data_IF_475343408257
#
_entry.id   IF_475343408257
#
_cell.length_a   1.000
_cell.length_b   1.000
_cell.length_c   1.000
_cell.angle_alpha   90.00
_cell.angle_beta   90.00
_cell.angle_gamma   90.00
#
_symmetry.space_group_name_H-M   'P 1'
#
loop_
_entity.id
_entity.type
_entity.pdbx_description
1 polymer ?
#
# COMPACT_ATOMS: atom_id res chain seq x y z
N UNK A 1 -5.27 18.14 10.13
CA UNK A 1 -6.16 18.60 9.69
C UNK A 1 -6.16 18.43 8.14
N UNK A 2 -6.87 18.03 7.22
CA UNK A 2 -6.44 18.33 5.47
C UNK A 2 -7.42 18.59 5.22
N UNK A 3 -7.40 19.91 3.80
CA UNK A 3 -7.93 20.45 3.30
C UNK A 3 -7.57 20.19 1.60
N UNK A 4 -8.50 19.69 0.65
CA UNK A 4 -7.96 19.98 -0.47
C UNK A 4 -8.41 21.51 -1.00
N UNK A 5 -7.76 21.87 -2.37
CA UNK A 5 -8.56 22.79 -3.33
C UNK A 5 -9.13 22.54 -3.65
N UNK A 6 -10.15 23.58 -4.42
CA UNK A 6 -11.02 23.63 -5.41
C UNK A 6 -9.98 24.06 -6.89
N UNK A 7 -10.41 23.97 -8.19
CA UNK A 7 -10.27 24.14 -9.40
C UNK A 7 -9.46 25.46 -9.44
N UNK A 8 -9.82 26.67 -8.69
CA UNK A 8 -9.80 27.81 -8.58
C UNK A 8 -8.35 28.08 -7.63
N UNK A 9 -8.17 27.06 -6.98
CA UNK A 9 -6.78 27.17 -5.86
C UNK A 9 -7.82 27.07 -4.42
N UNK A 10 -9.03 27.61 -3.74
CA UNK A 10 -9.47 27.67 -3.13
C UNK A 10 -9.78 26.82 -1.72
N UNK A 11 -9.39 26.53 -0.71
CA UNK A 11 -10.10 25.79 0.27
C UNK A 11 -10.34 26.27 1.60
N UNK A 12 -11.19 25.42 2.41
CA UNK A 12 -11.48 26.07 3.39
C UNK A 12 -11.50 24.75 4.83
N UNK A 13 -11.26 25.16 5.66
CA UNK A 13 -11.20 24.25 6.69
C UNK A 13 -11.55 24.78 8.33
N UNK A 14 -11.48 24.04 9.52
CA UNK A 14 -11.99 25.00 10.26
C UNK A 14 -10.47 24.04 11.51
N UNK A 15 -10.19 24.97 12.40
CA UNK A 15 -9.48 24.72 13.99
C UNK A 15 -10.08 25.08 15.01
N UNK A 16 -10.37 24.15 15.79
CA UNK A 16 -11.55 23.99 17.08
C UNK A 16 -10.52 25.01 18.40
N UNK A 17 -9.31 25.22 18.14
CA UNK A 17 -8.64 25.92 18.89
C UNK A 17 -7.36 27.11 18.57
N UNK A 18 -7.82 28.03 19.40
CA UNK A 18 -7.00 29.72 18.99
C UNK A 18 -5.47 29.34 19.25
N UNK A 19 -4.74 29.45 18.38
CA UNK A 19 -3.51 29.40 18.29
C UNK A 19 -2.52 29.70 17.29
N UNK A 20 -1.06 29.15 17.15
CA UNK A 20 -0.09 29.37 15.81
C UNK A 20 -0.29 27.92 15.75
N UNK A 21 -0.36 27.73 13.88
CA UNK A 21 -0.36 25.79 13.74
C UNK A 21 0.70 26.84 12.42
N UNK A 22 1.25 25.36 12.14
CA UNK A 22 1.83 25.46 10.51
C UNK A 22 1.78 24.77 9.05
N UNK A 23 1.07 25.05 8.22
CA UNK A 23 -0.11 24.65 7.13
C UNK A 23 0.92 24.45 6.40
N UNK A 24 1.20 23.48 5.67
CA UNK A 24 2.20 22.91 4.62
C UNK A 24 0.92 22.58 3.52
N UNK A 25 1.24 23.81 2.08
CA UNK A 25 1.14 23.05 1.17
C UNK A 25 1.75 22.67 0.58
N UNK A 26 1.15 21.65 -0.20
CA UNK A 26 2.08 20.19 -1.54
C UNK A 26 0.67 20.34 -2.17
N UNK A 27 1.74 19.93 -3.85
CA UNK A 27 0.81 19.13 -4.80
C UNK A 27 1.56 19.12 -5.45
N UNK A 28 1.32 17.74 -6.04
CA UNK A 28 2.26 16.62 -7.14
C UNK A 28 3.18 18.05 -8.20
N UNK A 29 4.56 17.90 -8.23
CA UNK A 29 5.40 18.49 -9.34
C UNK A 29 5.58 19.89 -8.45
N UNK A 30 5.26 20.68 -7.51
CA UNK A 30 5.68 21.23 -6.66
C UNK A 30 6.66 21.25 -5.38
N UNK A 31 7.48 22.41 -5.01
CA UNK A 31 8.04 22.26 -3.61
C UNK A 31 6.92 22.78 -2.66
N UNK A 32 6.69 21.72 -1.17
CA UNK A 32 6.20 21.94 -0.43
C UNK A 32 6.41 23.53 0.15
N UNK A 33 5.66 24.16 0.63
CA UNK A 33 5.51 25.31 1.42
C UNK A 33 5.14 25.30 2.59
N UNK A 34 5.59 25.59 3.85
CA UNK A 34 5.22 25.66 4.48
C UNK A 34 5.18 27.12 5.61
N UNK A 35 3.55 27.76 6.16
CA UNK A 35 3.39 29.16 6.51
C UNK A 35 2.80 29.12 7.74
N UNK A 36 3.64 29.40 9.07
CA UNK A 36 3.24 29.78 10.21
C UNK A 36 2.03 30.94 10.21
N UNK A 37 1.14 30.30 10.70
CA UNK A 37 -0.45 31.38 10.87
C UNK A 37 -0.98 31.14 12.31
N UNK A 38 -1.64 32.39 12.88
CA UNK A 38 -2.13 32.64 14.15
C UNK A 38 -3.72 32.47 14.05
N UNK A 39 -4.45 31.25 14.24
CA UNK A 39 -5.73 31.27 14.51
C UNK A 39 -6.40 31.92 15.96
N UNK A 40 -7.40 32.57 15.73
CA UNK A 40 -8.15 33.09 16.83
C UNK A 40 -9.84 32.79 16.94
N UNK A 41 -10.56 32.09 17.71
CA UNK A 41 -11.32 31.75 17.75
C UNK A 41 -12.63 32.84 17.05
N UNK A 42 -13.85 32.23 16.33
CA UNK A 42 -14.32 33.01 15.79
C UNK A 42 -14.51 34.00 14.69
N UNK A 43 -12.73 33.71 14.43
CA UNK A 43 -12.26 34.92 13.32
C UNK A 43 -11.48 33.75 11.82
N UNK A 44 -11.94 34.38 10.85
CA UNK A 44 -11.27 33.81 9.42
C UNK A 44 -10.13 34.21 9.49
N UNK A 45 -9.14 33.36 9.04
CA UNK A 45 -7.55 33.88 9.33
C UNK A 45 -7.37 33.32 7.43
N UNK A 46 -6.97 34.34 6.49
CA UNK A 46 -6.93 33.83 5.03
C UNK A 46 -5.44 33.57 4.75
N UNK A 47 -4.87 32.16 4.44
CA UNK A 47 -3.73 31.64 4.57
C UNK A 47 -3.51 31.89 2.53
N UNK A 48 -2.54 32.42 1.78
CA UNK A 48 -1.90 31.73 0.59
C UNK A 48 -0.34 31.37 0.46
N UNK A 49 -0.45 30.74 -0.03
CA UNK A 49 1.18 29.97 -0.95
C UNK A 49 0.97 30.03 -2.01
N UNK A 50 2.21 29.93 -2.84
CA UNK A 50 2.55 30.36 -4.12
C UNK A 50 3.91 28.88 -4.02
N UNK A 51 2.93 27.54 -4.38
CA UNK A 51 3.96 26.57 -4.72
C UNK A 51 4.98 27.14 -6.30
N UNK A 52 6.36 26.59 -5.63
CA UNK A 52 7.40 26.87 -6.87
C UNK A 52 7.40 25.20 -7.57
N UNK A 53 7.61 25.09 -8.75
CA UNK A 53 7.53 23.98 -9.48
C UNK A 53 8.72 23.46 -9.10
N UNK A 54 8.79 21.93 -8.82
CA UNK A 54 9.55 21.01 -8.19
C UNK A 54 10.36 20.38 -9.87
N UNK A 55 11.58 20.43 -9.56
CA UNK A 55 12.59 19.85 -10.59
C UNK A 55 12.44 18.81 -11.20
N UNK A 56 11.64 17.82 -12.10
CA UNK A 56 12.01 16.68 -12.73
C UNK A 56 13.22 16.03 -13.18
N UNK A 57 13.54 15.20 -13.28
CA UNK A 57 14.97 14.28 -13.13
C UNK A 57 14.86 12.87 -13.60
N UNK A 58 15.59 12.13 -14.28
CA UNK A 58 15.58 10.91 -14.77
C UNK A 58 16.48 10.31 -13.35
N UNK A 59 15.69 9.28 -12.93
CA UNK A 59 16.71 8.32 -12.05
C UNK A 59 17.23 6.84 -12.84
N UNK A 60 18.09 6.10 -12.61
CA UNK A 60 18.26 4.76 -12.97
C UNK A 60 19.17 4.09 -11.47
N UNK A 61 18.54 2.90 -11.20
CA UNK A 61 19.30 2.02 -10.47
C UNK A 61 19.36 0.61 -10.86
N UNK A 62 19.37 -0.04 -9.72
CA UNK A 62 19.84 -1.79 -9.79
C UNK A 62 19.06 -2.29 -8.69
N UNK A 63 18.56 -3.44 -8.86
CA UNK A 63 18.34 -4.43 -7.80
C UNK A 63 19.23 -5.72 -8.48
N UNK A 64 19.86 -5.48 -7.04
CA UNK A 64 21.03 -7.22 -7.26
C UNK A 64 20.31 -7.94 -5.98
N UNK A 65 21.03 -9.34 -5.96
CA UNK A 65 21.09 -9.95 -5.04
C UNK A 65 22.26 -9.80 -3.90
N UNK A 66 22.53 -10.33 -2.90
CA UNK A 66 24.01 -10.44 -2.12
C UNK A 66 25.25 -10.47 -2.74
N UNK A 67 24.91 -11.14 -3.74
CA UNK A 67 26.54 -11.12 -4.41
C UNK A 67 26.55 -10.00 -5.61
N UNK A 68 25.71 -9.68 -5.91
CA UNK A 68 25.92 -8.10 -6.24
C UNK A 68 25.37 -8.75 -8.40
N UNK A 69 24.69 -9.92 -7.95
CA UNK A 69 24.15 -10.23 -9.44
C UNK A 69 22.58 -9.56 -9.68
N UNK A 70 22.34 -8.73 -10.77
CA UNK A 70 20.81 -8.57 -11.36
C UNK A 70 19.99 -9.03 -11.46
N UNK A 71 18.78 -8.94 -10.42
CA UNK A 71 18.00 -9.32 -10.79
C UNK A 71 16.58 -9.24 -11.35
N UNK A 72 16.58 -10.15 -12.46
CA UNK A 72 15.43 -9.85 -13.24
C UNK A 72 14.58 -9.39 -13.37
N UNK A 73 13.30 -8.70 -13.52
CA UNK A 73 12.00 -8.49 -13.57
C UNK A 73 11.37 -8.50 -12.27
N UNK A 74 12.61 -7.71 -11.26
CA UNK A 74 11.83 -7.06 -9.88
C UNK A 74 11.26 -5.66 -10.31
N UNK A 75 10.48 -5.64 -9.41
CA UNK A 75 9.15 -4.61 -9.51
C UNK A 75 9.51 -3.63 -8.10
N UNK A 76 9.67 -2.40 -9.01
CA UNK A 76 10.11 -1.28 -7.97
C UNK A 76 9.08 -0.34 -8.02
N UNK A 77 8.73 0.20 -6.17
CA UNK A 77 7.87 0.99 -6.45
C UNK A 77 8.64 2.35 -5.79
N UNK A 78 8.17 3.86 -6.08
CA UNK A 78 9.35 4.62 -5.59
C UNK A 78 7.85 5.41 -5.15
N UNK A 79 7.62 6.00 -3.95
CA UNK A 79 6.32 6.89 -3.49
C UNK A 79 6.56 7.80 -2.78
N UNK A 80 5.85 8.88 -2.47
CA UNK A 80 5.69 9.44 -1.33
C UNK A 80 3.80 9.76 -1.30
N UNK A 81 3.69 10.68 -0.58
CA UNK A 81 2.13 11.47 -0.22
C UNK A 81 1.55 11.53 -1.22
N UNK A 82 2.21 12.15 -2.09
CA UNK A 82 2.19 12.73 -3.69
C UNK A 82 2.32 12.54 -4.72
N UNK A 83 2.89 11.40 -5.01
CA UNK A 83 3.38 10.81 -5.87
C UNK A 83 3.48 9.61 -6.28
N UNK A 84 3.24 8.28 -7.29
CA UNK A 84 4.38 7.49 -7.17
C UNK A 84 5.20 7.21 -8.14
N UNK A 85 5.87 5.80 -8.49
CA UNK A 85 6.82 5.43 -10.05
C UNK A 85 6.45 4.40 -10.07
N UNK A 86 5.94 3.70 -10.79
CA UNK A 86 6.60 2.26 -11.12
C UNK A 86 7.09 1.78 -11.87
N UNK A 87 8.45 0.72 -11.81
CA UNK A 87 8.89 0.33 -13.20
C UNK A 87 9.65 -1.46 -12.61
N UNK A 88 9.83 -1.67 -13.86
CA UNK A 88 10.57 -3.15 -13.84
C UNK A 88 12.20 -3.17 -14.28
N UNK A 89 12.52 -4.23 -13.64
CA UNK A 89 14.18 -4.55 -14.01
C UNK A 89 14.59 -5.15 -15.05
N UNK A 90 14.99 -4.32 -15.92
CA UNK A 90 15.99 -5.43 -16.57
C UNK A 90 16.34 -6.81 -16.59
N UNK A 91 16.88 -7.53 -17.51
CA UNK A 91 17.76 -8.88 -18.26
C UNK A 91 18.75 -8.46 -16.86
N UNK A 92 19.30 -7.19 -16.88
CA UNK A 92 20.49 -7.21 -15.65
C UNK A 92 20.33 -6.97 -14.56
N UNK A 93 18.95 -6.77 -14.15
CA UNK A 93 18.74 -5.85 -12.93
C UNK A 93 18.98 -4.61 -13.01
N UNK A 94 18.75 -3.80 -14.30
CA UNK A 94 18.43 -2.26 -14.34
C UNK A 94 17.46 -1.83 -14.36
N UNK A 95 17.06 -0.84 -13.97
CA UNK A 95 15.60 0.43 -14.02
C UNK A 95 15.91 1.46 -14.34
N UNK A 96 14.94 2.46 -14.84
CA UNK A 96 15.21 3.73 -15.06
C UNK A 96 13.67 4.21 -15.03
N UNK A 97 13.84 5.60 -14.45
CA UNK A 97 12.21 6.15 -13.88
C UNK A 97 12.67 7.51 -14.56
N UNK A 98 11.53 8.23 -15.52
CA UNK A 98 11.64 9.24 -16.18
C UNK A 98 10.85 10.36 -15.28
N UNK A 99 11.44 11.73 -14.86
CA UNK A 99 10.27 12.49 -14.93
C UNK A 99 10.00 12.52 -13.48
N UNK A 100 10.83 11.94 -12.51
CA UNK A 100 10.68 11.91 -10.93
C UNK A 100 10.77 12.99 -10.39
N UNK A 101 10.53 13.98 -9.02
CA UNK A 101 10.53 14.85 -8.58
C UNK A 101 11.66 14.89 -7.68
N UNK A 102 12.90 15.83 -7.35
CA UNK A 102 13.50 15.96 -5.78
C UNK A 102 12.90 16.19 -4.99
N UNK A 103 12.81 14.91 -3.92
CA UNK A 103 12.32 14.79 -2.76
C UNK A 103 12.98 13.59 -2.16
N UNK A 104 11.92 13.31 -1.49
CA UNK A 104 11.99 12.16 0.23
C UNK A 104 10.60 10.85 -0.48
N UNK A 105 11.34 10.19 -0.25
CA UNK A 105 10.59 8.83 -0.89
C UNK A 105 10.67 7.87 -0.11
N UNK A 106 10.08 6.86 0.44
CA UNK A 106 9.83 5.37 0.14
C UNK A 106 10.48 4.48 -1.08
N UNK A 107 10.82 3.73 -1.00
CA UNK A 107 11.34 2.80 -2.02
C UNK A 107 11.38 1.87 -1.65
N UNK A 108 10.59 0.97 -2.52
CA UNK A 108 10.11 -0.33 -2.12
C UNK A 108 10.89 -0.93 -3.95
N UNK A 109 11.36 -2.33 -3.77
CA UNK A 109 11.86 -3.62 -4.94
C UNK A 109 11.26 -4.70 -3.97
N UNK A 110 10.81 -5.95 -5.01
CA UNK A 110 10.67 -7.25 -4.62
C UNK A 110 10.67 -7.77 -5.99
N UNK A 111 10.92 -9.00 -5.56
CA UNK A 111 10.73 -10.31 -7.00
C UNK A 111 10.17 -11.85 -6.05
N UNK A 112 9.21 -12.42 -6.62
CA UNK A 112 9.75 -13.84 -6.08
C UNK A 112 10.59 -14.78 -5.96
N UNK A 113 11.21 -15.23 -4.84
CA UNK A 113 11.99 -16.06 -4.20
C UNK A 113 12.88 -14.91 -3.43
N UNK A 114 12.97 -13.65 -3.31
CA UNK A 114 13.12 -12.59 -2.48
C UNK A 114 12.31 -12.04 -1.63
N UNK A 115 12.63 -11.90 -0.48
CA UNK A 115 12.04 -10.60 0.61
C UNK A 115 12.42 -9.40 -0.12
N UNK A 116 11.11 -9.09 -0.06
CA UNK A 116 10.34 -6.91 -0.10
C UNK A 116 11.53 -6.38 0.39
N UNK A 117 12.23 -5.36 0.15
CA UNK A 117 12.98 -4.29 0.55
C UNK A 117 12.61 -2.91 0.82
N UNK A 118 12.52 -2.94 1.76
CA UNK A 118 12.16 -1.25 1.62
C UNK A 118 12.68 0.15 2.52
N UNK A 119 12.83 0.90 1.87
CA UNK A 119 13.90 2.01 2.43
C UNK A 119 13.50 3.72 2.40
N UNK A 120 13.60 4.79 2.92
CA UNK A 120 13.60 5.83 2.60
C UNK A 120 14.97 6.46 1.91
N UNK A 121 14.12 7.06 1.20
CA UNK A 121 15.51 7.56 0.12
C UNK A 121 15.18 9.22 -0.34
N UNK A 122 16.02 10.01 0.04
CA UNK A 122 16.43 11.41 -0.88
C UNK A 122 16.87 11.37 -2.71
N UNK A 123 15.82 10.95 -3.42
CA UNK A 123 15.95 11.33 -4.90
C UNK A 123 16.36 12.33 -5.25
N UNK A 124 17.87 12.27 -6.42
CA UNK A 124 18.58 13.93 -6.61
C UNK A 124 19.02 13.54 -7.73
N UNK A 125 19.42 13.86 -8.27
CA UNK A 125 20.01 13.84 -9.61
C UNK A 125 21.50 12.97 -9.92
N UNK A 126 21.91 13.25 -8.33
CA UNK A 126 23.19 12.56 -8.34
C UNK A 126 23.18 11.50 -7.50
N UNK A 127 21.83 10.86 -7.13
CA UNK A 127 21.42 9.41 -6.29
C UNK A 127 22.03 8.27 -7.26
N UNK A 128 22.80 7.24 -6.43
CA UNK A 128 22.78 5.84 -7.06
C UNK A 128 22.10 4.79 -6.36
N UNK A 129 20.70 4.74 -7.33
CA UNK A 129 19.85 3.80 -6.40
C UNK A 129 20.41 2.14 -6.66
N UNK A 130 20.81 1.77 -5.67
CA UNK A 130 21.38 0.23 -5.63
C UNK A 130 20.59 -0.51 -4.23
N UNK A 131 19.46 -1.65 -4.62
CA UNK A 131 18.56 -2.10 -4.06
C UNK A 131 19.22 -3.35 -3.81
N UNK A 132 19.46 -4.50 -2.58
CA UNK A 132 19.52 -5.37 -2.85
C UNK A 132 19.15 -6.19 -1.93
N UNK A 133 18.37 -7.20 -2.93
CA UNK A 133 17.52 -7.87 -2.14
C UNK A 133 18.05 -9.68 -1.36
N UNK A 134 17.61 -10.17 -0.58
CA UNK A 134 17.65 -11.59 -0.17
C UNK A 134 16.71 -12.48 -0.30
N UNK A 135 17.78 -13.64 -0.55
CA UNK A 135 16.94 -14.72 -1.50
C UNK A 135 15.99 -15.05 -0.40
N UNK A 136 14.50 -15.56 -0.59
CA UNK A 136 13.85 -15.68 0.69
C UNK A 136 12.26 -15.37 -0.21
N UNK A 137 11.23 -15.95 1.21
CA UNK A 137 9.64 -15.88 0.16
C UNK A 137 9.37 -14.63 1.72
N UNK A 138 9.13 -13.68 1.05
CA UNK A 138 8.02 -12.78 2.10
C UNK A 138 7.40 -11.92 0.81
N UNK A 139 5.94 -11.88 0.91
CA UNK A 139 5.40 -10.88 0.35
C UNK A 139 3.88 -10.41 1.33
N UNK A 140 4.41 -8.94 1.18
CA UNK A 140 3.33 -8.07 1.93
C UNK A 140 2.08 -7.33 0.91
N UNK A 141 2.13 -8.18 -0.17
CA UNK A 141 1.34 -8.00 -1.31
C UNK A 141 1.42 -6.46 -1.95
N UNK A 142 2.74 -5.66 -1.22
CA UNK A 142 2.32 -4.35 -2.06
C UNK A 142 2.98 -4.77 -3.55
N UNK A 143 3.07 -5.85 -4.08
CA UNK A 143 3.24 -6.06 -5.47
C UNK A 143 2.53 -7.39 -6.00
N UNK A 144 2.15 -7.31 -7.40
CA UNK A 144 1.31 -8.52 -7.93
C UNK A 144 2.57 -9.87 -8.19
N UNK A 145 2.90 -10.66 -7.16
CA UNK A 145 3.59 -11.44 -7.81
C UNK A 145 3.07 -13.40 -8.52
N UNK A 146 1.47 -12.42 -8.87
CA UNK A 146 1.22 -13.38 -9.82
C UNK A 146 0.42 -14.86 -9.03
N UNK A 147 -0.43 -14.34 -7.81
CA UNK A 147 -1.59 -15.16 -6.93
C UNK A 147 -2.55 -15.53 -8.09
N UNK A 148 -2.89 -16.26 -7.98
CA UNK A 148 -4.23 -16.58 -8.53
C UNK A 148 -5.46 -16.46 -7.94
N UNK A 149 -6.83 -15.94 -8.41
CA UNK A 149 -8.16 -16.06 -7.91
C UNK A 149 -8.59 -16.80 -8.33
N UNK A 150 -9.66 -18.09 -7.57
CA UNK A 150 -10.37 -19.05 -8.39
C UNK A 150 -11.68 -18.94 -7.57
N UNK A 151 -12.75 -19.67 -8.14
CA UNK A 151 -13.46 -20.27 -7.15
C UNK A 151 -14.92 -19.43 -8.22
N UNK A 152 -15.84 -19.84 -7.30
CA UNK A 152 -17.42 -18.91 -7.85
C UNK A 152 -18.13 -18.28 -7.16
N UNK A 153 -18.21 -17.02 -7.49
CA UNK A 153 -19.08 -16.19 -7.03
C UNK A 153 -20.93 -17.01 -7.31
N UNK A 154 -21.76 -15.93 -7.02
CA UNK A 154 -23.01 -15.89 -7.37
C UNK A 154 -23.95 -14.72 -7.47
N UNK A 155 -23.16 -13.72 -7.35
CA UNK A 155 -23.05 -12.21 -7.42
C UNK A 155 -21.45 -11.15 -8.15
N UNK A 156 -21.75 -10.82 -8.67
CA UNK A 156 -20.80 -9.94 -9.44
C UNK A 156 -20.19 -8.74 -8.03
N UNK A 157 -20.94 -8.36 -7.11
CA UNK A 157 -20.87 -7.84 -5.70
C UNK A 157 -20.29 -9.27 -4.24
N UNK A 158 -20.56 -10.17 -4.60
CA UNK A 158 -20.12 -11.15 -3.86
C UNK A 158 -18.29 -11.48 -3.51
N UNK A 159 -17.83 -11.01 -2.31
CA UNK A 159 -16.78 -10.66 -1.79
C UNK A 159 -15.76 -12.08 -2.96
N UNK A 160 -15.17 -11.77 -4.04
CA UNK A 160 -13.81 -12.19 -4.35
C UNK A 160 -12.73 -12.06 -3.61
N UNK A 161 -11.52 -12.73 -3.83
CA UNK A 161 -9.98 -11.93 -3.38
C UNK A 161 -10.07 -10.98 -4.37
N UNK A 162 -9.55 -9.47 -3.88
CA UNK A 162 -8.91 -8.68 -4.21
C UNK A 162 -7.58 -8.08 -3.54
N UNK A 163 -6.67 -7.40 -4.69
CA UNK A 163 -6.22 -7.38 -3.75
C UNK A 163 -5.90 -6.00 -3.95
N UNK A 164 -5.37 -4.82 -2.88
CA UNK A 164 -5.57 -3.40 -2.59
C UNK A 164 -5.50 -3.21 -1.12
N UNK A 165 -5.48 -1.82 -1.12
CA UNK A 165 -5.68 -1.28 0.50
C UNK A 165 -6.97 -1.32 0.86
N UNK A 166 -7.27 -2.50 2.11
CA UNK A 166 -8.30 -2.17 2.58
C UNK A 166 -9.46 -1.58 3.43
N UNK A 167 -10.56 -1.36 3.30
CA UNK A 167 -11.38 -0.32 3.58
C UNK A 167 -12.00 -1.31 4.96
N UNK A 168 -11.68 -0.14 6.09
CA UNK A 168 -12.49 -1.06 7.01
C UNK A 168 -14.01 -0.56 7.42
N UNK A 169 -14.57 -1.56 8.30
CA UNK A 169 -16.13 -1.21 8.20
C UNK A 169 -16.11 -1.12 9.87
N UNK A 170 -17.59 -0.23 10.50
CA UNK A 170 -17.26 -0.23 11.17
C UNK A 170 -19.40 -0.74 11.81
N UNK A 171 -19.08 -1.65 12.91
CA UNK A 171 -20.70 -1.59 13.02
C UNK A 171 -20.97 -1.09 15.10
N UNK A 172 -21.50 0.01 15.18
CA UNK A 172 -22.42 0.31 16.59
C UNK A 172 -21.24 1.21 17.40
N UNK A 173 -20.23 1.74 16.22
CA UNK A 173 -19.23 2.96 16.78
C UNK A 173 -17.65 2.25 17.11
N UNK A 174 -17.90 0.84 16.71
CA UNK A 174 -16.43 -0.04 17.09
C UNK A 174 -16.09 -0.88 15.05
N UNK A 175 -14.76 -1.01 15.28
CA UNK A 175 -14.41 -1.25 14.19
C UNK A 175 -14.31 -2.43 14.02
N UNK A 176 -15.41 -3.12 12.86
CA UNK A 176 -15.66 -4.57 12.71
C UNK A 176 -14.25 -5.23 11.38
N UNK A 177 -14.53 -4.40 10.36
CA UNK A 177 -12.88 -5.36 9.70
C UNK A 177 -12.05 -4.19 9.54
N UNK A 178 -10.48 -4.54 9.45
CA UNK A 178 -9.80 -3.67 9.98
C UNK A 178 -9.95 -2.26 8.79
N UNK A 179 -9.16 -1.26 8.78
CA UNK A 179 -8.93 -0.40 7.76
C UNK A 179 -7.20 -0.58 7.52
N UNK A 180 -6.89 -0.63 7.72
CA UNK A 180 -5.31 -0.73 7.36
C UNK A 180 -4.84 -2.05 7.09
N UNK A 181 -3.93 -2.76 6.71
CA UNK A 181 -3.01 -4.18 6.44
C UNK A 181 -2.18 -4.03 8.13
N UNK A 182 -1.60 -5.04 7.88
CA UNK A 182 -0.49 -5.56 9.17
C UNK A 182 0.17 -4.49 9.43
N UNK A 183 1.13 -3.91 10.43
CA UNK A 183 2.05 -2.84 10.67
C UNK A 183 3.33 -3.41 10.25
N UNK A 184 4.37 -2.68 10.10
CA UNK A 184 5.46 -2.68 9.47
C UNK A 184 5.34 -3.44 8.07
N UNK A 185 4.88 -3.52 7.36
CA UNK A 185 4.63 -3.73 5.61
C UNK A 185 5.24 -2.72 4.75
N UNK A 186 5.73 -3.20 3.43
CA UNK A 186 6.35 -1.60 2.99
C UNK A 186 5.15 -0.79 1.91
N UNK A 187 3.87 -1.35 2.13
CA UNK A 187 2.66 -0.63 1.83
C UNK A 187 1.53 -0.91 1.90
N UNK A 188 0.58 -0.37 1.84
CA UNK A 188 -1.43 -0.70 2.58
C UNK A 188 -1.92 -1.66 1.74
N UNK A 189 -1.38 -2.67 1.42
CA UNK A 189 -1.93 -3.52 0.56
C UNK A 189 -2.00 -4.78 1.11
N UNK A 190 -3.01 -5.61 0.97
CA UNK A 190 -3.48 -7.07 1.52
C UNK A 190 -4.28 -7.56 0.46
N UNK A 191 -4.80 -8.94 0.52
CA UNK A 191 -5.65 -9.65 -0.40
C UNK A 191 -7.02 -9.79 0.73
N UNK A 192 -7.88 -8.91 0.54
CA UNK A 192 -9.49 -9.13 0.58
C UNK A 192 -10.62 -9.48 0.02
N UNK A 193 -11.44 -10.18 0.47
CA UNK A 193 -12.88 -10.61 0.21
C UNK A 193 -13.59 -9.40 -0.01
N UNK A 194 -14.28 -8.84 -0.96
CA UNK A 194 -14.37 -7.54 -1.07
C UNK A 194 -13.87 -5.96 -0.45
N UNK A 195 -12.79 -5.57 -1.71
CA UNK A 195 -12.17 -4.42 -1.48
C UNK A 195 -12.91 -3.22 -1.06
N UNK A 196 -14.12 -3.00 -1.60
CA UNK A 196 -14.88 -2.02 -1.41
C UNK A 196 -15.73 -2.48 -0.15
N UNK A 197 -15.73 -1.59 0.92
CA UNK A 197 -16.53 -1.92 2.24
C UNK A 197 -18.19 -2.02 1.90
N UNK A 198 -18.17 -1.38 1.19
CA UNK A 198 -19.78 -0.95 0.81
C UNK A 198 -20.81 -0.40 1.62
N UNK A 199 -21.42 -0.13 1.98
CA UNK A 199 -22.53 0.64 2.59
C UNK A 199 -23.33 0.24 4.27
N UNK A 200 -22.86 -1.50 4.53
CA UNK A 200 -23.12 -2.29 5.28
C UNK A 200 -21.92 -3.07 5.25
N UNK A 201 -22.27 -3.76 6.87
CA UNK A 201 -20.70 -4.72 7.20
C UNK A 201 -20.32 -5.93 6.19
N UNK A 202 -21.97 -6.19 5.54
CA UNK A 202 -22.16 -7.41 4.82
C UNK A 202 -22.55 -7.22 3.50
N UNK A 203 -21.95 -6.22 2.64
CA UNK A 203 -22.13 -5.67 1.69
C UNK A 203 -21.64 -6.58 0.88
N UNK A 204 -20.49 -6.89 1.18
CA UNK A 204 -19.39 -7.29 0.04
C UNK A 204 -18.65 -9.12 0.57
N UNK A 205 -19.44 -9.67 1.77
CA UNK A 205 -18.90 -10.75 2.16
C UNK A 205 -19.11 -11.77 1.04
N UNK A 206 -18.56 -13.09 1.48
CA UNK A 206 -18.99 -14.33 0.77
C UNK A 206 -19.81 -15.21 1.06
N UNK A 207 -21.15 -15.13 0.14
CA UNK A 207 -22.60 -15.78 0.80
C UNK A 207 -22.69 -17.01 -0.47
N UNK A 208 -22.71 -17.93 0.07
CA UNK A 208 -23.17 -18.90 -0.62
C UNK A 208 -22.14 -19.66 -1.81
N UNK A 209 -20.95 -19.09 -1.43
CA UNK A 209 -19.90 -19.24 -2.89
C UNK A 209 -18.32 -20.08 -2.04
N UNK A 210 -17.46 -20.19 -2.62
CA UNK A 210 -16.09 -20.48 -2.27
C UNK A 210 -15.03 -19.17 -2.90
N UNK A 211 -14.04 -18.97 -2.30
CA UNK A 211 -13.03 -18.21 -3.21
C UNK A 211 -11.84 -18.46 -2.84
N UNK A 212 -11.21 -18.75 -3.45
CA UNK A 212 -10.10 -19.54 -3.66
C UNK A 212 -8.60 -18.04 -4.02
N UNK A 213 -7.53 -17.80 -3.07
CA UNK A 213 -6.03 -17.53 -3.12
C UNK A 213 -5.19 -18.44 -3.73
N UNK A 214 -4.77 -18.61 -4.43
CA UNK A 214 -3.54 -19.44 -4.75
C UNK A 214 -2.42 -18.68 -4.73
N UNK A 215 -1.15 -19.14 -3.77
CA UNK A 215 -0.30 -18.39 -3.95
C UNK A 215 0.42 -18.76 -5.45
N UNK A 216 1.82 -18.23 -5.86
CA UNK A 216 2.72 -18.68 -6.82
C UNK A 216 3.34 -20.08 -6.36
N UNK A 217 4.34 -20.59 -6.82
CA UNK A 217 5.11 -21.84 -6.89
C UNK A 217 6.26 -21.60 -5.63
N UNK A 218 6.54 -22.10 -4.65
CA UNK A 218 7.44 -21.71 -3.91
C UNK A 218 8.60 -22.94 -4.40
N UNK A 219 9.81 -22.41 -4.62
CA UNK A 219 10.93 -23.18 -4.88
C UNK A 219 11.88 -23.49 -3.46
N UNK A 220 11.21 -24.96 -3.24
CA UNK A 220 12.25 -25.24 -1.80
C UNK A 220 12.87 -26.47 -2.03
N UNK A 221 13.44 -26.22 -3.33
CA UNK A 221 14.58 -27.54 -3.59
C UNK A 221 15.90 -27.21 -3.54
N UNK A 222 16.25 -26.16 -1.99
CA UNK A 222 17.39 -26.21 -1.52
C UNK A 222 17.47 -27.14 -0.58
N UNK A 223 18.29 -28.06 -0.09
CA UNK A 223 18.40 -28.69 0.59
C UNK A 223 17.94 -28.26 1.82
N UNK A 224 17.54 -28.63 3.24
CA UNK A 224 17.59 -28.38 4.51
C UNK A 224 18.80 -28.51 5.78
N UNK A 225 19.54 -28.14 6.10
CA UNK A 225 20.05 -28.93 7.02
C UNK A 225 19.22 -30.26 8.22
N UNK A 226 19.76 -31.25 8.45
CA UNK A 226 19.07 -32.43 9.19
C UNK A 226 17.81 -32.08 10.33
N UNK A 227 17.93 -30.60 10.56
CA UNK A 227 16.99 -30.20 11.74
C UNK A 227 16.30 -29.17 11.34
N UNK A 228 16.90 -29.15 9.92
CA UNK A 228 15.93 -27.25 9.54
C UNK A 228 14.29 -28.09 8.98
N UNK A 229 13.03 -27.07 9.38
CA UNK A 229 11.71 -27.60 8.31
C UNK A 229 11.44 -26.03 7.80
N UNK A 230 10.68 -26.01 6.98
CA UNK A 230 9.70 -25.11 6.14
C UNK A 230 8.76 -24.35 7.03
N UNK A 231 8.65 -23.94 7.31
CA UNK A 231 7.67 -23.10 7.90
C UNK A 231 6.78 -21.73 6.63
N UNK A 232 5.29 -22.31 7.02
CA UNK A 232 4.60 -21.02 6.14
C UNK A 232 4.15 -20.38 7.62
N UNK A 233 4.63 -18.98 7.62
CA UNK A 233 3.95 -18.12 8.20
C UNK A 233 2.85 -16.68 7.51
N UNK A 234 1.85 -16.64 7.89
CA UNK A 234 0.81 -15.49 7.58
C UNK A 234 0.07 -14.88 8.42
N UNK A 235 -0.46 -13.90 8.32
CA UNK A 235 -1.41 -12.37 9.21
C UNK A 235 -2.63 -13.04 8.77
N UNK A 236 -3.58 -13.79 9.26
CA UNK A 236 -4.58 -13.28 8.83
C UNK A 236 -6.11 -12.78 9.60
N UNK A 237 -7.07 -11.71 9.07
CA UNK A 237 -8.16 -11.73 9.45
C UNK A 237 -9.16 -12.70 8.92
N UNK A 238 -10.27 -12.75 9.38
CA UNK A 238 -11.59 -13.52 9.33
C UNK A 238 -12.79 -12.81 10.37
N UNK A 239 -13.51 -12.24 9.20
CA UNK A 239 -14.94 -12.85 10.42
C UNK A 239 -15.72 -13.14 9.65
N UNK A 240 -16.68 -14.06 10.41
CA UNK A 240 -18.16 -14.26 9.76
C UNK A 240 -19.55 -14.05 10.72
N UNK A 241 -19.42 -12.62 11.03
CA UNK A 241 -20.18 -12.52 12.43
C UNK A 241 -21.63 -11.74 10.88
N UNK A 242 -22.38 -12.15 11.41
CA UNK A 242 -24.17 -11.98 10.91
C UNK A 242 -24.38 -11.09 12.01
N UNK A 243 -24.80 -9.39 11.37
CA UNK A 243 -26.20 -9.00 12.72
C UNK A 243 -27.31 -9.91 13.34
N UNK A 244 -27.62 -8.84 14.08
CA UNK A 244 -29.02 -10.23 14.69
C UNK A 244 -30.17 -10.19 13.55
N UNK A 245 -30.28 -9.40 13.07
CA UNK A 245 -31.86 -9.34 11.77
C UNK A 245 -31.25 -10.00 11.00
N UNK A 246 -30.08 -10.32 10.65
CA UNK A 246 -30.07 -11.13 9.29
C UNK A 246 -29.11 -12.63 9.57
N UNK A 247 -30.12 -13.28 10.33
CA UNK A 247 -29.79 -14.74 11.06
C UNK A 247 -28.27 -14.66 11.59
N UNK A 248 -27.99 -15.55 12.69
CA UNK A 248 -26.48 -15.70 13.38
C UNK A 248 -25.41 -16.15 12.45
N UNK A 249 -24.54 -16.20 13.07
CA UNK A 249 -23.33 -16.68 11.91
C UNK A 249 -23.17 -18.10 11.61
N UNK A 250 -23.58 -17.66 10.09
CA UNK A 250 -23.99 -19.24 9.32
C UNK A 250 -22.72 -20.02 9.67
N UNK A 251 -23.04 -21.13 10.58
CA UNK A 251 -22.04 -22.48 11.07
C UNK A 251 -21.88 -22.92 10.22
N UNK A 252 -21.29 -22.46 8.60
CA UNK A 252 -20.84 -22.92 7.42
C UNK A 252 -19.86 -22.27 6.94
N UNK A 253 -20.17 -20.92 7.21
CA UNK A 253 -18.65 -20.27 6.86
C UNK A 253 -17.03 -20.33 7.57
N UNK A 254 -16.34 -21.12 6.99
CA UNK A 254 -15.22 -21.60 7.12
C UNK A 254 -13.78 -20.63 6.36
N UNK A 255 -12.14 -20.48 6.59
CA UNK A 255 -11.67 -20.14 6.06
C UNK A 255 -10.72 -21.63 5.98
N UNK A 256 -9.68 -22.00 5.09
CA UNK A 256 -8.59 -23.35 5.15
C UNK A 256 -7.54 -22.29 4.80
N UNK A 257 -6.07 -23.26 4.71
CA UNK A 257 -5.19 -23.06 4.16
C UNK A 257 -4.42 -24.20 3.92
#
# INVERSE_FOLDING_TARGET
IQATTDLSGNYMSGIANSSSYDIIFSAPGYLADTINAVFTNGNTTIVNAQLQPASSLNTTGTVVDINGLGIANADVLIYNSSTNYNTITDSNGNFDINGIFEDSYSVVAGAWGYITSCTNEYISSTSVNQIILQSGYYDDFTFDFGWNISGGVTSPNDGIWQRGNPEGTDFNGSDFNPEDDVNNDCYDFAYVTGLEAGSQISSRDVDDANTILTSPVFDLSAPLNPNESYFLNYNLWFNNYSPPWGGGPSANDSISV
#
